data_IF_727640137165
#
_entry.id   IF_727640137165
#
_cell.length_a   1.000
_cell.length_b   1.000
_cell.length_c   1.000
_cell.angle_alpha   90.00
_cell.angle_beta   90.00
_cell.angle_gamma   90.00
#
_symmetry.space_group_name_H-M   'P 1'
#
loop_
_entity.id
_entity.type
_entity.pdbx_description
1 polymer ?
#
# COMPACT_ATOMS: atom_id res chain seq x y z
N UNK A 1 -7.38 2.42 24.54
CA UNK A 1 -7.43 2.10 22.58
C UNK A 1 -7.55 3.35 21.84
N UNK A 2 -6.73 3.40 20.80
CA UNK A 2 -6.80 4.56 19.83
C UNK A 2 -8.37 4.97 18.87
N UNK A 3 -8.77 6.28 19.32
CA UNK A 3 -9.87 6.16 18.65
C UNK A 3 -9.92 6.59 17.28
N UNK A 4 -10.93 5.79 16.50
CA UNK A 4 -10.76 5.80 14.88
C UNK A 4 -11.05 7.45 14.83
N UNK A 5 -10.54 8.09 13.74
CA UNK A 5 -10.36 9.64 13.40
C UNK A 5 -11.67 9.55 12.54
N UNK A 6 -12.29 10.91 12.56
CA UNK A 6 -13.00 11.21 11.02
C UNK A 6 -12.36 10.59 9.93
N UNK A 7 -13.25 10.69 9.00
CA UNK A 7 -12.69 10.52 7.37
C UNK A 7 -12.01 11.65 6.79
N UNK A 8 -10.93 12.01 6.44
CA UNK A 8 -10.83 13.47 6.26
C UNK A 8 -10.10 12.92 4.39
N UNK A 9 -10.83 13.23 3.40
CA UNK A 9 -10.42 12.64 1.74
C UNK A 9 -8.98 13.50 1.40
N UNK A 10 -7.98 12.60 0.66
CA UNK A 10 -6.93 13.62 0.55
C UNK A 10 -6.22 14.38 1.44
N UNK A 11 -6.40 13.70 2.49
CA UNK A 11 -5.11 14.06 3.68
C UNK A 11 -3.88 14.03 3.57
N UNK A 12 -3.47 12.62 2.67
CA UNK A 12 -2.37 12.60 2.55
C UNK A 12 -1.65 13.07 1.09
N UNK A 13 -2.59 13.52 -0.13
CA UNK A 13 -1.70 13.98 -1.23
C UNK A 13 -0.59 14.97 -0.99
N UNK A 14 -0.23 16.04 -0.21
CA UNK A 14 0.68 16.52 0.28
C UNK A 14 1.72 15.39 0.76
N UNK A 15 1.64 14.20 1.19
CA UNK A 15 2.57 13.18 2.27
C UNK A 15 3.75 12.83 0.98
N UNK A 16 5.05 12.96 1.59
CA UNK A 16 5.98 12.97 0.62
C UNK A 16 7.02 11.79 1.28
N UNK A 17 7.18 10.30 1.15
CA UNK A 17 8.29 9.52 1.41
C UNK A 17 9.79 10.46 1.44
N UNK A 18 10.50 10.58 2.57
CA UNK A 18 12.06 10.68 2.82
C UNK A 18 12.58 10.11 1.96
N UNK A 19 13.45 9.99 0.67
CA UNK A 19 14.59 9.51 0.18
C UNK A 19 15.59 8.75 1.18
N UNK A 20 16.09 7.63 1.25
CA UNK A 20 17.16 7.34 1.59
C UNK A 20 18.46 8.27 0.94
N UNK A 21 19.81 8.09 2.08
CA UNK A 21 20.88 8.50 0.92
C UNK A 21 21.51 7.25 0.24
N UNK A 22 22.25 7.87 -0.97
CA UNK A 22 22.90 7.33 -2.05
C UNK A 22 23.67 5.83 -1.25
N UNK A 23 24.48 7.05 -0.12
CA UNK A 23 26.02 5.93 0.78
C UNK A 23 25.29 4.91 1.74
N UNK A 24 23.94 4.83 1.76
CA UNK A 24 22.79 3.52 2.97
C UNK A 24 22.09 2.57 1.76
N UNK A 25 22.10 2.74 0.55
CA UNK A 25 21.92 1.54 -0.57
C UNK A 25 23.04 0.93 -1.21
N UNK A 26 23.97 1.28 -1.08
CA UNK A 26 24.89 1.21 -1.80
C UNK A 26 25.68 -0.32 -1.69
N UNK A 27 25.66 -0.10 -0.23
CA UNK A 27 25.85 -1.64 1.08
C UNK A 27 24.86 -2.67 0.56
N UNK A 28 23.74 -2.62 0.35
CA UNK A 28 22.66 -3.29 0.64
C UNK A 28 22.40 -3.70 -1.65
N UNK A 29 23.43 -3.29 -2.13
CA UNK A 29 23.07 -3.29 -3.65
C UNK A 29 21.87 -2.87 -4.21
N UNK A 30 21.19 -1.45 -3.62
CA UNK A 30 19.83 -1.12 -4.37
C UNK A 30 20.10 0.23 -5.21
N UNK A 31 19.74 0.54 -5.77
CA UNK A 31 19.88 1.66 -6.54
C UNK A 31 19.63 3.06 -6.22
N UNK A 32 20.75 3.99 -6.56
CA UNK A 32 20.57 5.36 -5.72
C UNK A 32 19.37 6.22 -6.14
N UNK A 33 19.02 5.82 -7.27
CA UNK A 33 17.74 6.29 -7.94
C UNK A 33 16.59 5.84 -7.83
N UNK A 34 14.86 5.87 -8.08
CA UNK A 34 14.46 4.92 -8.31
C UNK A 34 14.22 5.38 -9.45
N UNK A 35 13.98 3.77 -9.95
CA UNK A 35 14.05 3.76 -11.95
C UNK A 35 12.82 4.66 -12.38
N UNK A 36 12.75 4.84 -13.81
CA UNK A 36 12.03 5.87 -14.49
C UNK A 36 11.12 4.29 -14.97
N UNK A 37 10.84 3.37 -15.22
CA UNK A 37 10.15 2.30 -15.01
C UNK A 37 9.04 1.70 -13.87
N UNK A 38 9.42 2.26 -13.05
CA UNK A 38 9.30 1.57 -11.41
C UNK A 38 7.90 1.37 -10.89
N UNK A 39 6.96 1.89 -11.95
CA UNK A 39 5.69 1.97 -11.37
C UNK A 39 5.04 0.66 -12.33
N UNK A 40 5.60 0.91 -13.84
CA UNK A 40 5.47 -0.31 -14.46
C UNK A 40 5.69 -1.66 -14.11
N UNK A 41 7.17 -1.98 -13.52
CA UNK A 41 7.86 -3.24 -12.90
C UNK A 41 7.03 -3.85 -11.81
N UNK A 42 6.36 -2.64 -10.85
CA UNK A 42 5.90 -2.91 -9.85
C UNK A 42 4.53 -3.42 -10.11
N UNK A 43 3.38 -2.90 -10.89
CA UNK A 43 2.24 -3.18 -11.30
C UNK A 43 2.72 -4.95 -12.07
N UNK A 44 3.36 -4.89 -13.07
CA UNK A 44 3.79 -6.42 -13.41
C UNK A 44 4.10 -7.37 -12.65
N UNK A 45 4.98 -7.21 -11.61
CA UNK A 45 5.15 -8.29 -10.84
C UNK A 45 4.08 -9.06 -9.93
N UNK A 46 3.15 -7.40 -9.47
CA UNK A 46 2.24 -7.28 -8.51
C UNK A 46 1.35 -8.86 -9.51
N UNK A 47 0.82 -8.40 -10.59
CA UNK A 47 -0.11 -9.11 -11.65
C UNK A 47 0.24 -10.52 -11.97
N UNK A 48 1.92 -10.83 -11.78
CA UNK A 48 2.41 -11.90 -12.09
C UNK A 48 2.42 -12.86 -10.27
N UNK A 49 2.40 -12.07 -9.16
CA UNK A 49 2.25 -12.80 -8.02
C UNK A 49 0.69 -13.57 -7.84
N UNK A 50 -0.40 -12.88 -8.52
CA UNK A 50 -1.65 -12.57 -8.32
C UNK A 50 -1.87 -13.50 -9.31
N UNK A 51 -1.53 -14.30 -10.41
CA UNK A 51 -1.25 -15.39 -11.51
C UNK A 51 -0.91 -16.11 -11.11
N UNK A 52 0.42 -16.58 -10.19
CA UNK A 52 1.08 -17.60 -9.95
C UNK A 52 0.13 -18.11 -8.64
N UNK A 53 -0.05 -17.07 -7.40
CA UNK A 53 -0.98 -17.64 -6.34
C UNK A 53 -1.76 -17.23 -6.10
N UNK A 54 -2.71 -18.63 -6.05
CA UNK A 54 -4.20 -18.90 -5.58
C UNK A 54 -4.25 -18.04 -4.16
N UNK A 55 -3.50 -18.75 -3.11
CA UNK A 55 -3.23 -17.94 -1.72
C UNK A 55 -3.61 -16.46 -1.66
N UNK A 56 -2.70 -15.88 -2.18
CA UNK A 56 -2.66 -14.35 -2.63
C UNK A 56 -4.17 -13.74 -2.69
N UNK A 57 -4.75 -14.25 -3.97
CA UNK A 57 -6.32 -13.57 -4.60
C UNK A 57 -7.36 -14.17 -2.96
N UNK A 58 -6.94 -15.27 -2.83
CA UNK A 58 -7.99 -15.65 -1.90
C UNK A 58 -8.34 -14.86 -0.79
N UNK A 59 -6.43 -14.29 0.19
CA UNK A 59 -6.56 -13.60 0.90
C UNK A 59 -6.72 -12.33 0.73
N UNK A 60 -6.46 -11.94 -0.38
CA UNK A 60 -7.21 -10.63 -0.47
C UNK A 60 -9.00 -10.68 -0.91
N UNK A 61 -9.80 -11.48 -1.15
CA UNK A 61 -10.74 -11.63 -1.46
C UNK A 61 -11.84 -12.32 -0.25
N UNK A 62 -10.93 -12.95 1.02
CA UNK A 62 -11.35 -12.60 2.38
C UNK A 62 -12.17 -11.38 2.87
N UNK A 63 -11.99 -10.41 2.50
CA UNK A 63 -12.53 -9.44 2.92
C UNK A 63 -13.90 -8.87 2.46
N UNK A 64 -14.94 -8.95 3.60
CA UNK A 64 -16.25 -8.76 3.72
C UNK A 64 -16.52 -6.87 4.41
N UNK A 65 -15.65 -5.89 3.74
CA UNK A 65 -15.42 -5.04 3.69
C UNK A 65 -16.27 -4.29 5.37
N UNK A 66 -16.27 -5.04 6.59
CA UNK A 66 -16.65 -4.63 8.02
C UNK A 66 -15.54 -3.59 8.56
N UNK A 67 -14.74 -3.17 7.79
CA UNK A 67 -13.99 -1.91 9.04
C UNK A 67 -13.27 -2.49 10.32
N UNK A 68 -13.45 -3.54 10.33
CA UNK A 68 -12.42 -3.71 11.68
C UNK A 68 -11.32 -3.51 11.50
N UNK A 69 -10.44 -3.13 10.38
CA UNK A 69 -9.46 -3.06 10.10
C UNK A 69 -8.45 -1.88 10.43
N UNK A 70 -9.88 -0.58 10.82
CA UNK A 70 -9.50 0.93 10.60
C UNK A 70 -9.01 1.11 11.59
N UNK A 71 -9.25 0.57 13.07
CA UNK A 71 -8.75 1.45 14.27
C UNK A 71 -7.10 0.69 14.30
N UNK A 72 -6.53 -0.87 13.62
CA UNK A 72 -5.14 -1.14 13.54
C UNK A 72 -4.35 -0.11 12.73
N UNK A 73 -4.79 0.44 11.64
CA UNK A 73 -3.57 1.18 10.90
C UNK A 73 -3.28 2.45 11.57
N UNK A 74 -1.94 2.60 11.29
CA UNK A 74 -1.17 3.39 11.81
C UNK A 74 -1.61 4.90 10.80
N UNK A 75 -1.25 4.13 10.06
CA UNK A 75 -1.24 5.29 8.65
C UNK A 75 -2.64 5.95 8.43
N UNK A 76 -4.13 5.06 8.75
CA UNK A 76 -5.39 5.54 8.59
C UNK A 76 -5.42 6.88 10.39
N UNK A 77 -4.84 6.20 11.12
CA UNK A 77 -4.95 6.82 12.49
C UNK A 77 -4.16 8.20 12.23
N UNK A 78 -3.32 8.06 11.89
CA UNK A 78 -2.20 9.49 11.68
C UNK A 78 -2.86 10.66 10.74
N UNK A 79 -3.55 9.88 9.72
CA UNK A 79 -3.85 11.10 8.58
C UNK A 79 -5.13 11.29 8.35
N UNK A 80 -6.55 9.89 8.84
CA UNK A 80 -7.82 10.55 8.60
C UNK A 80 -8.12 10.12 7.28
N UNK A 81 -7.20 9.51 6.33
CA UNK A 81 -7.09 9.88 4.97
C UNK A 81 -7.77 8.30 4.83
N UNK A 82 -9.37 8.09 4.16
CA UNK A 82 -9.72 6.46 3.73
C UNK A 82 -8.69 5.64 2.65
N UNK A 83 -7.75 6.28 1.81
CA UNK A 83 -6.82 5.86 1.21
C UNK A 83 -5.89 5.15 1.93
N UNK A 84 -5.48 5.14 3.16
CA UNK A 84 -4.24 4.77 3.93
C UNK A 84 -4.87 3.40 4.79
N UNK A 85 -6.52 3.30 4.89
CA UNK A 85 -7.14 2.18 5.43
C UNK A 85 -6.61 1.07 4.92
N UNK A 86 -6.39 0.01 5.44
CA UNK A 86 -5.96 -1.41 4.97
C UNK A 86 -7.10 -2.06 4.06
N UNK A 87 -8.33 -2.35 4.09
CA UNK A 87 -9.52 -2.32 3.08
C UNK A 87 -9.18 -1.57 1.81
N UNK A 88 -8.85 -0.32 1.66
CA UNK A 88 -8.56 0.30 0.09
C UNK A 88 -7.40 0.15 -0.43
N UNK A 89 -6.31 0.19 0.79
CA UNK A 89 -5.18 -0.45 -0.36
C UNK A 89 -5.01 -1.98 -1.01
N UNK A 90 -6.13 -2.85 -0.45
CA UNK A 90 -6.03 -4.40 -0.17
C UNK A 90 -6.99 -3.95 -1.85
N UNK A 91 -8.50 -2.98 -1.83
CA UNK A 91 -8.66 -2.79 -2.89
C UNK A 91 -7.98 -2.27 -4.69
N UNK A 92 -7.05 -1.34 -4.09
CA UNK A 92 -6.19 -1.18 -4.44
C UNK A 92 -5.32 -2.40 -5.26
N UNK A 93 -5.29 -3.29 -4.68
CA UNK A 93 -4.13 -4.44 -4.93
C UNK A 93 -5.06 -5.43 -5.96
N UNK A 94 -6.53 -5.36 -5.49
CA UNK A 94 -7.38 -6.69 -6.28
C UNK A 94 -7.93 -5.95 -7.77
N UNK A 95 -7.78 -4.52 -7.70
CA UNK A 95 -7.80 -3.91 -8.92
C UNK A 95 -6.89 -4.24 -10.17
N UNK A 96 -5.82 -4.56 -9.83
CA UNK A 96 -5.01 -5.85 -10.46
C UNK A 96 -5.53 -7.04 -11.33
N UNK A 97 -5.93 -7.53 -10.49
CA UNK A 97 -6.30 -9.08 -10.66
C UNK A 97 -7.48 -9.39 -11.86
N UNK A 98 -8.19 -8.30 -12.49
CA UNK A 98 -8.99 -7.76 -13.54
C UNK A 98 -8.81 -7.82 -14.47
#
# INVERSE_FOLDING_TARGET
MFQTPPIKRDASLASKCRRAKPDLLTPLGLPADLPADWPARARAKMTELLGKYRSLRLFLDLCVHCGACADKCQFFLGTGDPKNMPVARADLFRKLAG
#
